data_IF_716947708772
#
_entry.id   IF_716947708772
#
_cell.length_a   1.000
_cell.length_b   1.000
_cell.length_c   1.000
_cell.angle_alpha   90.00
_cell.angle_beta   90.00
_cell.angle_gamma   90.00
#
_symmetry.space_group_name_H-M   'P 1'
#
loop_
_entity.id
_entity.type
_entity.pdbx_description
1 polymer ?
#
# COMPACT_ATOMS: atom_id res chain seq x y z
N UNK A 1 25.69 38.19 42.71
CA UNK A 1 25.07 37.59 41.62
C UNK A 1 25.86 36.34 41.01
N UNK A 2 25.51 34.96 40.80
CA UNK A 2 25.62 33.61 40.62
C UNK A 2 24.35 32.99 39.86
N UNK A 3 23.17 33.33 40.13
CA UNK A 3 22.05 32.48 39.08
C UNK A 3 21.79 32.57 37.97
N UNK A 4 22.67 33.27 36.98
CA UNK A 4 22.09 32.82 35.70
C UNK A 4 22.75 31.92 34.97
N UNK A 5 23.71 31.41 35.11
CA UNK A 5 24.86 30.05 34.54
C UNK A 5 24.12 29.05 34.81
N UNK A 6 23.70 28.59 35.84
CA UNK A 6 22.71 27.39 35.68
C UNK A 6 21.71 26.85 35.25
N UNK A 7 20.85 28.16 34.58
CA UNK A 7 19.77 27.45 33.57
C UNK A 7 20.11 27.41 32.26
N UNK A 8 21.56 28.13 31.78
CA UNK A 8 21.77 28.27 30.56
C UNK A 8 22.50 26.26 30.16
N UNK A 9 23.25 26.12 31.47
CA UNK A 9 24.00 24.90 31.25
C UNK A 9 22.28 23.84 31.41
N UNK A 10 21.69 23.99 31.82
CA UNK A 10 20.24 22.91 32.07
C UNK A 10 19.51 22.88 30.87
N UNK A 11 19.27 24.14 29.88
CA UNK A 11 18.67 24.20 28.82
C UNK A 11 19.93 23.65 27.69
N UNK A 12 20.85 23.83 27.47
CA UNK A 12 21.96 23.23 26.76
C UNK A 12 22.55 22.01 26.83
N UNK A 13 22.14 21.24 28.48
CA UNK A 13 21.64 20.05 28.62
C UNK A 13 20.62 19.41 28.03
N UNK A 14 19.56 19.90 27.91
CA UNK A 14 18.47 19.01 27.66
C UNK A 14 18.73 19.05 25.54
N UNK A 15 19.44 19.82 24.69
CA UNK A 15 19.85 19.55 23.86
C UNK A 15 20.00 18.35 23.25
N UNK A 16 20.95 18.01 24.42
CA UNK A 16 22.16 16.48 24.05
C UNK A 16 21.59 15.70 23.98
N UNK A 17 20.26 15.08 24.33
CA UNK A 17 19.44 13.64 24.18
C UNK A 17 18.03 13.57 24.10
N UNK A 18 18.04 14.31 22.81
CA UNK A 18 16.60 13.78 21.74
C UNK A 18 17.25 12.54 20.90
N UNK A 19 16.96 11.40 21.29
CA UNK A 19 16.54 10.24 20.54
C UNK A 19 16.41 10.77 19.19
N UNK A 20 16.93 9.93 17.86
CA UNK A 20 16.89 10.87 16.69
C UNK A 20 15.45 10.33 16.39
N UNK A 21 14.51 11.01 15.40
CA UNK A 21 13.69 10.45 15.12
C UNK A 21 13.63 9.32 14.42
N UNK A 22 13.07 7.92 14.17
CA UNK A 22 12.81 7.56 12.84
C UNK A 22 13.04 7.85 11.64
N UNK A 23 12.74 9.00 10.94
CA UNK A 23 13.16 10.10 9.53
C UNK A 23 14.80 10.20 9.97
N UNK A 24 15.10 10.59 11.21
CA UNK A 24 16.84 11.30 10.61
C UNK A 24 17.45 9.65 11.00
N UNK A 25 16.86 8.72 11.43
CA UNK A 25 17.92 7.50 11.35
C UNK A 25 17.82 6.59 9.96
N UNK A 26 16.56 7.04 9.40
CA UNK A 26 16.44 6.30 7.89
C UNK A 26 17.23 7.28 6.67
N UNK A 27 16.76 8.93 7.65
CA UNK A 27 17.93 9.25 6.20
C UNK A 27 19.35 9.25 6.64
N UNK A 28 19.58 8.86 7.64
CA UNK A 28 20.97 8.78 8.16
C UNK A 28 21.52 6.94 7.47
N UNK A 29 20.46 6.29 7.06
CA UNK A 29 20.46 5.08 6.68
C UNK A 29 20.78 4.93 5.12
N UNK A 30 20.07 6.35 4.28
CA UNK A 30 19.46 6.51 2.88
C UNK A 30 20.83 7.39 2.63
N UNK A 31 21.66 7.84 2.72
CA UNK A 31 23.20 8.74 2.84
C UNK A 31 24.12 7.91 3.02
N UNK A 32 23.94 7.12 3.60
CA UNK A 32 25.41 5.65 3.95
C UNK A 32 25.34 5.13 2.70
N UNK A 33 26.58 4.66 2.87
CA UNK A 33 26.87 3.97 1.18
C UNK A 33 26.87 2.38 1.64
N UNK A 34 25.50 2.34 2.01
CA UNK A 34 25.02 0.25 2.16
C UNK A 34 24.81 0.26 1.11
N UNK A 35 25.03 -1.19 0.30
CA UNK A 35 24.92 -2.14 -0.32
C UNK A 35 23.21 -2.44 -0.65
N UNK A 36 22.62 -3.04 -1.76
CA UNK A 36 21.09 -3.07 -1.62
C UNK A 36 20.87 -4.00 -0.20
N UNK A 37 21.70 -5.44 -0.44
CA UNK A 37 21.31 -5.99 0.56
C UNK A 37 21.46 -5.75 2.18
N UNK A 38 22.27 -5.33 2.69
CA UNK A 38 22.53 -4.57 3.73
C UNK A 38 21.44 -3.36 4.04
N UNK A 39 20.87 -2.78 2.80
CA UNK A 39 20.02 -1.68 3.33
C UNK A 39 18.53 -1.96 3.44
N UNK A 40 18.31 -2.79 2.72
CA UNK A 40 17.02 -3.68 3.09
C UNK A 40 16.61 -4.16 4.02
N UNK A 41 17.66 -4.91 4.65
CA UNK A 41 17.65 -5.50 6.26
C UNK A 41 17.39 -4.75 7.07
N UNK A 42 17.87 -3.42 6.72
CA UNK A 42 18.42 -1.94 7.93
C UNK A 42 16.99 -1.27 8.25
N UNK A 43 16.00 -1.50 6.50
CA UNK A 43 15.02 -0.59 6.88
C UNK A 43 13.38 -1.64 7.03
N UNK A 44 14.21 -3.03 7.07
CA UNK A 44 12.83 -3.68 7.13
C UNK A 44 12.44 -3.76 8.50
N UNK A 45 12.92 -2.82 9.56
CA UNK A 45 12.22 -2.27 10.87
C UNK A 45 11.14 -1.63 10.87
N UNK A 46 11.29 -0.88 9.91
CA UNK A 46 10.62 0.67 9.69
C UNK A 46 9.69 -0.19 9.09
N UNK A 47 8.54 0.78 9.38
CA UNK A 47 6.91 1.04 8.52
C UNK A 47 7.31 1.74 6.91
N UNK A 48 6.49 1.42 6.00
CA UNK A 48 6.90 2.26 4.69
C UNK A 48 6.51 3.67 4.63
N UNK A 49 5.30 3.86 5.67
CA UNK A 49 4.76 5.55 6.02
C UNK A 49 6.14 6.26 6.69
N UNK A 50 6.87 5.42 7.36
CA UNK A 50 8.35 6.26 7.72
C UNK A 50 8.91 6.38 6.68
N UNK A 51 9.22 5.64 6.22
CA UNK A 51 10.27 5.66 4.78
C UNK A 51 9.75 6.92 3.70
N UNK A 52 8.34 6.82 3.62
CA UNK A 52 7.76 7.94 3.05
C UNK A 52 7.93 9.09 3.69
N UNK A 53 7.62 9.25 4.87
CA UNK A 53 8.33 10.30 5.50
C UNK A 53 9.35 10.86 5.31
N UNK A 54 10.93 10.08 5.27
CA UNK A 54 12.00 10.28 5.14
C UNK A 54 12.57 10.67 3.79
N UNK A 55 11.58 10.04 2.59
CA UNK A 55 11.72 10.36 1.31
C UNK A 55 11.77 11.55 1.38
N UNK A 56 10.33 12.26 2.04
CA UNK A 56 9.96 13.80 1.60
C UNK A 56 11.05 15.14 2.19
N UNK A 57 12.05 14.24 3.10
CA UNK A 57 13.12 15.42 2.96
C UNK A 57 14.76 15.46 2.70
N UNK A 58 14.20 14.28 1.34
CA UNK A 58 15.52 13.96 0.38
C UNK A 58 15.33 14.63 -0.67
N UNK A 59 16.54 15.21 -1.18
CA UNK A 59 16.45 15.40 -2.74
C UNK A 59 16.10 14.44 -3.79
N UNK A 60 15.54 15.00 -5.09
CA UNK A 60 15.26 13.85 -5.77
C UNK A 60 16.77 13.18 -6.60
N UNK A 61 17.80 13.60 -6.42
CA UNK A 61 19.37 13.17 -6.60
C UNK A 61 19.37 12.27 -5.40
N UNK A 62 19.19 12.24 -3.96
CA UNK A 62 19.14 11.42 -3.22
C UNK A 62 18.45 10.11 -3.55
N UNK A 63 16.51 10.15 -3.61
CA UNK A 63 15.79 9.84 -3.88
C UNK A 63 16.28 8.31 -5.23
N UNK A 64 16.66 9.25 -6.38
CA UNK A 64 17.01 8.79 -8.04
C UNK A 64 18.42 7.78 -7.70
N UNK A 65 19.32 7.90 -5.97
CA UNK A 65 20.19 7.03 -5.80
C UNK A 65 19.59 5.83 -5.32
N UNK A 66 18.36 6.14 -4.13
CA UNK A 66 17.62 5.09 -3.63
C UNK A 66 16.83 3.87 -4.50
N UNK A 67 15.93 4.57 -5.23
CA UNK A 67 15.16 3.74 -6.44
C UNK A 67 15.89 2.59 -6.51
N UNK A 68 16.80 2.13 -7.56
CA UNK A 68 17.74 1.12 -8.02
C UNK A 68 17.75 0.16 -6.86
N UNK A 69 17.91 0.76 -5.19
CA UNK A 69 18.33 0.05 -3.95
C UNK A 69 16.94 -0.68 -3.73
N UNK A 70 15.87 0.10 -3.76
CA UNK A 70 14.87 -0.52 -3.35
C UNK A 70 13.96 -1.68 -3.80
N UNK A 71 13.81 -1.08 -5.16
CA UNK A 71 13.19 -1.97 -5.94
C UNK A 71 11.57 -1.58 -6.26
N UNK A 72 11.33 -1.94 -7.29
CA UNK A 72 9.98 -1.62 -8.10
C UNK A 72 8.74 -1.85 -6.76
N UNK A 73 8.08 -3.27 -6.44
CA UNK A 73 7.86 -3.48 -5.57
C UNK A 73 7.37 -2.99 -4.04
N UNK A 74 8.59 -2.30 -2.97
CA UNK A 74 9.00 -1.82 -2.32
C UNK A 74 8.82 -0.24 -2.63
N UNK A 75 8.68 0.16 -3.43
CA UNK A 75 8.85 1.50 -4.20
C UNK A 75 6.98 1.75 -4.36
N UNK A 76 6.52 0.99 -4.77
CA UNK A 76 5.18 1.17 -4.92
C UNK A 76 4.38 0.80 -3.62
N UNK A 77 4.80 0.07 -2.77
CA UNK A 77 4.29 0.33 -1.24
C UNK A 77 4.45 0.99 -0.70
N UNK A 78 5.88 1.97 -0.60
CA UNK A 78 6.22 3.45 0.01
C UNK A 78 5.35 4.53 -0.33
N UNK A 79 5.19 4.54 -2.09
CA UNK A 79 4.26 5.26 -2.70
C UNK A 79 3.36 5.42 -2.36
N UNK A 80 2.28 4.42 -1.97
CA UNK A 80 1.08 4.80 -1.35
C UNK A 80 0.58 5.27 0.05
N UNK A 81 1.91 5.83 0.41
CA UNK A 81 1.76 6.19 1.57
C UNK A 81 2.08 7.59 1.66
N UNK A 82 2.74 8.27 0.40
CA UNK A 82 3.02 9.69 0.09
C UNK A 82 1.82 10.27 -0.98
N UNK A 83 1.50 11.97 -0.84
CA UNK A 83 0.89 12.51 -1.78
C UNK A 83 1.19 12.70 -3.05
N UNK A 84 3.17 12.65 -2.50
CA UNK A 84 4.02 13.09 -3.56
C UNK A 84 4.19 12.14 -4.89
N UNK A 85 3.29 11.03 -4.66
CA UNK A 85 3.76 9.80 -5.61
C UNK A 85 3.82 10.16 -7.12
N UNK A 86 3.23 11.10 -7.69
CA UNK A 86 3.00 11.17 -9.06
C UNK A 86 4.67 12.23 -9.64
N UNK A 87 5.15 13.19 -8.24
CA UNK A 87 6.45 13.43 -8.27
C UNK A 87 7.39 13.01 -8.47
N UNK A 88 7.49 11.78 -7.34
CA UNK A 88 8.41 11.13 -7.32
C UNK A 88 8.63 10.26 -8.40
N UNK A 89 7.36 9.29 -9.37
CA UNK A 89 7.66 9.02 -11.02
C UNK A 89 8.48 9.81 -11.52
N UNK A 90 7.98 11.07 -11.54
CA UNK A 90 8.21 11.52 -12.92
C UNK A 90 10.07 11.98 -12.50
N UNK A 91 10.81 11.68 -11.55
CA UNK A 91 11.96 11.42 -11.52
C UNK A 91 12.88 10.71 -12.29
N UNK A 92 12.27 9.12 -12.53
CA UNK A 92 12.29 7.79 -12.74
C UNK A 92 12.04 8.02 -14.37
N UNK A 93 12.58 6.67 -15.14
CA UNK A 93 12.09 6.60 -16.36
C UNK A 93 10.46 6.36 -16.66
N UNK A 94 10.04 6.36 -17.65
CA UNK A 94 8.60 6.16 -18.05
C UNK A 94 8.09 4.64 -17.54
N UNK A 95 9.89 3.75 -18.34
CA UNK A 95 9.15 2.11 -18.46
C UNK A 95 9.54 1.89 -16.78
N UNK A 96 10.08 2.42 -15.73
CA UNK A 96 10.50 1.97 -14.54
C UNK A 96 9.16 2.67 -13.68
N UNK A 97 8.43 3.85 -14.12
CA UNK A 97 7.42 4.62 -13.49
C UNK A 97 6.33 3.18 -13.59
N UNK A 98 6.28 2.81 -15.05
CA UNK A 98 5.41 1.91 -15.11
C UNK A 98 5.14 0.49 -14.37
N UNK A 99 6.17 0.36 -14.15
CA UNK A 99 6.83 -1.08 -13.79
C UNK A 99 6.38 -0.47 -12.03
N UNK A 100 6.62 0.57 -11.47
CA UNK A 100 6.30 1.00 -10.31
C UNK A 100 5.05 0.57 -10.16
N UNK A 101 4.13 1.80 -11.03
CA UNK A 101 2.19 1.48 -10.75
C UNK A 101 1.28 0.21 -11.15
N UNK A 102 2.76 -0.82 -11.13
CA UNK A 102 1.95 -1.81 -12.12
C UNK A 102 2.18 -3.00 -10.46
N UNK A 103 3.34 -2.76 -9.68
CA UNK A 103 3.21 -3.30 -8.18
C UNK A 103 2.25 -2.45 -7.44
N UNK A 104 1.45 -1.73 -7.56
CA UNK A 104 0.61 -0.71 -7.32
C UNK A 104 -0.85 -1.32 -6.77
N UNK A 105 -1.56 -1.05 -5.76
CA UNK A 105 -3.22 -1.47 -5.58
C UNK A 105 -3.74 -0.44 -6.47
N UNK A 106 -4.59 -1.11 -7.33
CA UNK A 106 -4.71 -0.84 -8.68
C UNK A 106 -5.79 0.91 -8.20
N UNK A 107 -6.72 0.77 -6.91
CA UNK A 107 -6.97 2.47 -6.37
C UNK A 107 -5.60 3.40 -6.19
N UNK A 108 -4.73 2.95 -5.50
CA UNK A 108 -3.71 3.97 -5.40
C UNK A 108 -3.01 4.31 -6.60
N UNK A 109 -2.80 3.06 -7.78
CA UNK A 109 -2.39 3.53 -8.98
C UNK A 109 -3.40 4.37 -10.03
N UNK A 110 -4.51 4.66 -10.03
CA UNK A 110 -5.45 5.01 -10.03
C UNK A 110 -4.77 6.73 -10.00
N UNK A 111 -5.11 6.68 -8.26
CA UNK A 111 -4.92 7.96 -7.46
C UNK A 111 -3.89 8.61 -8.28
N UNK A 112 -2.28 8.25 -7.95
CA UNK A 112 -1.26 8.79 -8.68
C UNK A 112 -1.54 8.85 -10.20
N UNK A 113 -2.22 8.23 -11.05
CA UNK A 113 -2.05 8.39 -12.40
C UNK A 113 -3.04 9.34 -12.81
N UNK A 114 -4.17 9.89 -11.89
CA UNK A 114 -4.68 11.00 -11.86
C UNK A 114 -4.22 12.48 -11.78
N UNK A 115 -2.76 12.15 -10.75
CA UNK A 115 -2.20 13.13 -10.68
C UNK A 115 -1.00 14.11 -11.81
N UNK A 116 -0.82 12.79 -13.02
CA UNK A 116 -0.07 12.90 -14.16
C UNK A 116 -0.74 13.99 -15.24
N UNK A 117 0.09 14.60 -16.10
CA UNK A 117 -0.31 14.82 -17.21
C UNK A 117 -1.00 14.03 -18.29
N UNK A 118 -2.13 14.41 -18.78
CA UNK A 118 -2.57 13.25 -20.06
C UNK A 118 -1.84 12.63 -20.82
N UNK A 119 -0.33 13.24 -21.20
CA UNK A 119 0.36 12.19 -22.24
C UNK A 119 1.07 11.19 -21.26
N UNK A 120 1.90 11.80 -20.37
CA UNK A 120 2.20 10.74 -18.82
C UNK A 120 1.42 9.90 -18.72
N UNK A 121 0.04 9.80 -18.36
CA UNK A 121 -0.51 9.11 -18.06
C UNK A 121 -0.48 7.99 -19.42
N UNK A 122 -1.59 8.63 -20.38
CA UNK A 122 -1.99 7.54 -21.31
C UNK A 122 -0.35 6.36 -21.66
N UNK A 123 0.75 7.42 -21.79
CA UNK A 123 2.39 6.44 -21.77
C UNK A 123 2.57 5.45 -20.59
N UNK A 124 2.17 5.75 -19.94
CA UNK A 124 2.20 4.52 -18.80
C UNK A 124 1.62 3.44 -18.75
N UNK A 125 -0.16 3.94 -19.17
CA UNK A 125 -1.21 2.90 -18.82
C UNK A 125 -0.51 2.08 -20.18
N UNK A 126 -0.45 2.21 -21.39
CA UNK A 126 0.36 1.59 -22.57
C UNK A 126 1.65 0.93 -22.34
N UNK A 127 2.12 1.01 -21.07
CA UNK A 127 3.25 0.21 -20.77
C UNK A 127 3.12 -0.46 -19.28
N UNK A 128 1.95 -0.60 -19.01
CA UNK A 128 1.56 -1.50 -17.35
C UNK A 128 1.51 -2.74 -18.05
N UNK A 129 1.09 -3.84 -17.33
CA UNK A 129 1.46 -5.22 -17.31
C UNK A 129 0.31 -5.84 -17.77
N UNK A 130 -0.52 -6.75 -18.69
CA UNK A 130 -2.25 -6.95 -19.19
C UNK A 130 -2.62 -6.78 -17.55
N UNK A 131 -2.44 -7.44 -16.48
CA UNK A 131 -3.33 -7.64 -15.54
C UNK A 131 -3.53 -5.84 -14.48
N UNK A 132 -2.38 -5.25 -14.33
CA UNK A 132 -2.39 -4.12 -13.73
C UNK A 132 -3.12 -3.17 -14.92
N UNK A 133 -2.84 -3.04 -16.05
CA UNK A 133 -3.74 -2.34 -17.15
C UNK A 133 -5.37 -2.43 -17.40
N UNK A 134 -5.78 -3.72 -17.09
CA UNK A 134 -6.61 -4.02 -17.11
C UNK A 134 -7.75 -3.54 -15.57
N UNK A 135 -7.19 -3.87 -14.35
CA UNK A 135 -7.55 -2.90 -13.25
C UNK A 135 -7.54 -1.75 -13.49
N UNK A 136 -6.47 -0.88 -13.54
CA UNK A 136 -6.38 0.59 -13.85
C UNK A 136 -8.06 0.88 -14.50
N UNK A 137 -7.94 0.16 -16.25
CA UNK A 137 -8.61 0.62 -16.78
C UNK A 137 -10.26 0.48 -16.49
N UNK A 138 -10.62 -0.88 -15.28
CA UNK A 138 -11.46 -0.99 -14.91
C UNK A 138 -12.05 0.36 -13.73
N UNK A 139 -11.05 0.61 -13.43
CA UNK A 139 -11.52 1.74 -12.21
C UNK A 139 -11.41 2.77 -12.51
N UNK A 140 -10.75 3.15 -13.69
CA UNK A 140 -11.30 4.87 -14.86
C UNK A 140 -12.52 4.72 -15.41
N UNK A 141 -12.87 3.23 -15.68
CA UNK A 141 -13.94 3.84 -16.51
C UNK A 141 -15.39 4.02 -15.87
N UNK A 142 -15.12 4.08 -14.63
CA UNK A 142 -16.37 4.80 -13.56
C UNK A 142 -16.06 6.52 -13.51
N UNK A 143 -17.37 6.82 -13.28
CA UNK A 143 -17.32 8.24 -13.10
C UNK A 143 -16.92 8.58 -11.42
N UNK A 144 -16.38 9.95 -11.40
CA UNK A 144 -15.77 10.32 -10.26
C UNK A 144 -16.74 10.01 -8.95
N UNK A 145 -17.78 10.63 -9.00
CA UNK A 145 -18.56 10.08 -7.89
C UNK A 145 -19.19 8.68 -8.10
N UNK A 146 -18.91 7.83 -8.53
CA UNK A 146 -19.23 6.71 -8.44
C UNK A 146 -18.21 6.04 -7.58
N UNK A 147 -19.11 4.73 -6.96
CA UNK A 147 -18.50 4.06 -5.76
C UNK A 147 -17.22 2.80 -6.41
N UNK A 148 -17.64 2.74 -7.58
CA UNK A 148 -16.47 2.02 -7.95
C UNK A 148 -14.98 2.55 -8.60
N UNK A 149 -15.22 4.21 -8.36
CA UNK A 149 -14.03 4.96 -8.64
C UNK A 149 -13.28 4.65 -7.50
N UNK A 150 -13.41 4.46 -6.38
CA UNK A 150 -12.94 4.35 -5.50
C UNK A 150 -12.73 2.80 -4.77
N UNK A 151 -12.28 1.97 -5.61
CA UNK A 151 -12.59 0.87 -5.01
C UNK A 151 -11.07 -0.37 -5.23
N UNK A 152 -11.25 -0.91 -5.00
CA UNK A 152 -9.61 -1.94 -5.02
C UNK A 152 -10.08 -2.68 -5.85
N UNK A 153 -9.18 -3.75 -6.60
CA UNK A 153 -9.32 -5.14 -7.02
C UNK A 153 -8.63 -6.33 -5.99
N UNK A 154 -8.00 -5.52 -5.42
CA UNK A 154 -7.19 -5.97 -4.50
C UNK A 154 -7.92 -6.96 -3.28
N UNK A 155 -8.57 -7.72 -3.82
CA UNK A 155 -9.50 -8.93 -2.29
C UNK A 155 -9.97 -10.30 -2.94
N UNK A 156 -9.93 -11.10 -1.80
CA UNK A 156 -10.29 -12.50 -2.07
C UNK A 156 -11.51 -12.99 -2.43
N UNK A 157 -12.06 -13.63 -3.38
CA UNK A 157 -13.12 -13.75 -3.77
C UNK A 157 -13.40 -15.62 -4.02
N UNK A 158 -14.05 -16.27 -3.29
CA UNK A 158 -14.36 -17.09 -3.62
C UNK A 158 -15.93 -17.69 -3.68
N UNK A 159 -16.45 -19.18 -4.17
CA UNK A 159 -17.61 -19.90 -4.58
C UNK A 159 -18.56 -20.06 -3.38
N UNK A 160 -19.29 -19.77 -3.27
CA UNK A 160 -20.37 -20.14 -2.03
C UNK A 160 -20.51 -21.83 -1.98
N UNK A 161 -20.36 -22.59 -3.09
CA UNK A 161 -20.30 -24.14 -3.38
C UNK A 161 -19.37 -25.05 -2.91
N UNK A 162 -18.26 -24.18 -2.48
CA UNK A 162 -17.04 -24.88 -1.94
C UNK A 162 -17.29 -25.32 -0.13
N UNK A 163 -16.68 -26.19 -0.21
CA UNK A 163 -16.77 -26.73 1.42
C UNK A 163 -15.37 -25.95 2.19
N UNK A 164 -15.42 -25.99 3.38
CA UNK A 164 -14.38 -25.34 4.37
C UNK A 164 -12.57 -25.65 3.85
N UNK A 165 -12.42 -26.93 3.80
CA UNK A 165 -10.92 -27.06 2.80
C UNK A 165 -11.25 -26.33 1.50
N UNK A 166 -11.74 -26.30 0.45
CA UNK A 166 -11.57 -25.60 -0.49
C UNK A 166 -11.26 -24.37 -0.61
N UNK A 167 -12.37 -23.79 0.25
CA UNK A 167 -12.48 -21.98 0.84
C UNK A 167 -11.07 -21.68 1.25
N UNK A 168 -10.62 -22.70 2.30
CA UNK A 168 -9.14 -22.31 2.69
C UNK A 168 -8.06 -22.61 1.63
N UNK A 169 -8.15 -23.08 0.75
CA UNK A 169 -7.13 -23.31 -0.50
C UNK A 169 -7.05 -22.55 -1.53
N UNK A 170 -8.37 -22.00 -1.98
CA UNK A 170 -8.47 -20.61 -2.47
C UNK A 170 -7.99 -19.30 -1.85
N UNK A 171 -8.24 -19.33 -0.30
CA UNK A 171 -7.75 -18.22 -0.11
C UNK A 171 -5.59 -18.42 -0.03
N UNK A 172 -5.44 -19.43 0.39
CA UNK A 172 -4.14 -19.01 0.15
C UNK A 172 -3.88 -19.21 -1.07
N UNK A 173 -4.17 -19.81 -2.21
CA UNK A 173 -4.13 -19.43 -3.51
C UNK A 173 -3.91 -17.99 -4.25
N UNK A 174 -4.90 -16.56 -3.26
CA UNK A 174 -5.38 -15.57 -3.73
C UNK A 174 -4.33 -14.92 -2.59
N UNK A 175 -3.77 -15.48 -1.40
CA UNK A 175 -3.57 -14.52 -0.93
C UNK A 175 -1.64 -13.95 -0.80
N UNK A 176 -1.01 -14.87 -2.47
CA UNK A 176 -0.01 -14.99 -2.73
C UNK A 176 0.04 -13.48 -3.76
N UNK A 177 -0.85 -12.99 -3.94
CA UNK A 177 -1.25 -12.06 -5.04
C UNK A 177 -2.13 -10.74 -4.46
N UNK A 178 -2.37 -11.02 -2.99
CA UNK A 178 -3.66 -10.01 -2.51
C UNK A 178 -3.53 -9.49 -1.05
N UNK A 179 -3.08 -8.41 -0.52
CA UNK A 179 -2.83 -8.19 0.92
C UNK A 179 -4.28 -8.16 1.08
N UNK A 180 -5.30 -7.62 0.95
CA UNK A 180 -6.34 -7.19 1.61
C UNK A 180 -7.49 -8.78 1.86
N UNK A 181 -6.94 -9.60 2.72
CA UNK A 181 -7.06 -11.01 3.03
C UNK A 181 -8.07 -10.79 4.13
N UNK A 182 -8.71 -9.78 5.10
CA UNK A 182 -9.31 -10.20 5.94
C UNK A 182 -10.88 -10.29 6.12
N UNK A 183 -11.64 -9.90 5.18
CA UNK A 183 -12.69 -10.42 4.44
C UNK A 183 -12.28 -11.10 2.82
N UNK A 184 -13.10 -12.16 3.27
CA UNK A 184 -13.36 -12.70 1.72
C UNK A 184 -14.35 -12.54 1.09
N UNK A 185 -14.75 -12.09 0.01
CA UNK A 185 -15.72 -12.36 -0.84
C UNK A 185 -16.46 -13.53 -1.19
N UNK A 186 -17.74 -13.52 -0.88
CA UNK A 186 -18.62 -14.99 -1.70
C UNK A 186 -19.08 -14.44 -2.95
N UNK A 187 -19.11 -15.17 -3.96
CA UNK A 187 -19.99 -15.01 -5.14
C UNK A 187 -20.85 -16.44 -5.73
N UNK A 188 -21.93 -16.20 -5.90
CA UNK A 188 -22.83 -17.09 -6.14
C UNK A 188 -22.60 -17.93 -7.71
N UNK A 189 -23.00 -18.68 -8.13
CA UNK A 189 -23.22 -19.43 -9.73
C UNK A 189 -23.16 -18.74 -10.95
N UNK A 190 -23.74 -17.08 -10.31
CA UNK A 190 -23.86 -16.08 -11.53
C UNK A 190 -22.71 -14.97 -11.45
N UNK A 191 -21.55 -15.33 -10.24
CA UNK A 191 -20.51 -14.82 -9.91
C UNK A 191 -21.21 -13.21 -9.48
N UNK A 192 -22.04 -13.37 -9.07
CA UNK A 192 -22.91 -11.94 -8.10
C UNK A 192 -22.39 -12.47 -6.93
N UNK A 193 -22.30 -10.55 -6.43
CA UNK A 193 -21.91 -11.04 -4.36
C UNK A 193 -22.80 -11.85 -4.07
N UNK A 194 -22.76 -12.37 -2.94
CA UNK A 194 -23.66 -13.20 -2.45
C UNK A 194 -23.48 -13.00 -0.48
N UNK A 195 -22.20 -12.27 -0.36
CA UNK A 195 -21.93 -12.48 1.30
C UNK A 195 -20.71 -12.24 1.74
N UNK A 196 -20.11 -12.20 2.90
CA UNK A 196 -18.64 -11.74 2.88
C UNK A 196 -18.33 -12.99 4.39
N UNK A 197 -16.91 -13.53 4.67
CA UNK A 197 -16.51 -14.29 5.35
C UNK A 197 -15.18 -13.48 5.85
N UNK A 198 -14.93 -13.36 7.31
CA UNK A 198 -14.32 -12.80 7.78
C UNK A 198 -12.77 -13.62 7.88
N UNK A 199 -11.70 -13.66 7.86
CA UNK A 199 -10.22 -14.14 7.46
C UNK A 199 -10.52 -15.04 9.28
N UNK A 200 -10.76 -14.80 10.17
CA UNK A 200 -10.57 -15.62 11.34
C UNK A 200 -12.03 -16.49 11.46
N UNK A 201 -13.13 -15.92 10.88
CA UNK A 201 -13.95 -16.78 10.97
C UNK A 201 -13.69 -18.22 9.94
N UNK A 202 -13.40 -18.36 9.05
CA UNK A 202 -12.55 -19.08 7.88
C UNK A 202 -11.58 -20.33 8.53
N UNK A 203 -10.60 -19.47 9.57
CA UNK A 203 -9.22 -20.03 10.12
C UNK A 203 -9.49 -21.03 11.40
N UNK A 204 -10.08 -20.45 12.18
CA UNK A 204 -10.94 -21.11 13.22
C UNK A 204 -12.12 -22.31 12.86
N UNK A 205 -12.72 -22.01 11.51
CA UNK A 205 -13.70 -23.48 10.98
C UNK A 205 -13.06 -25.11 10.94
N UNK A 206 -14.47 -25.65 11.55
CA UNK A 206 -13.54 -27.11 10.93
C UNK A 206 -14.03 -28.01 9.71
N UNK A 207 -13.40 -28.87 8.99
CA UNK A 207 -13.72 -28.91 8.14
C UNK A 207 -15.07 -29.85 7.95
N UNK A 208 -15.42 -30.46 9.11
CA UNK A 208 -17.04 -30.74 8.84
C UNK A 208 -18.03 -29.92 9.05
N UNK A 209 -17.67 -28.57 9.27
CA UNK A 209 -18.67 -27.42 9.43
C UNK A 209 -18.92 -27.15 7.76
N UNK A 210 -20.44 -26.74 7.51
CA UNK A 210 -21.02 -26.09 6.16
C UNK A 210 -20.52 -24.55 6.22
N UNK A 211 -19.76 -24.24 5.27
CA UNK A 211 -18.85 -22.63 4.80
C UNK A 211 -20.55 -21.82 4.89
N UNK A 212 -21.69 -21.84 4.65
CA UNK A 212 -23.16 -21.33 4.69
C UNK A 212 -22.88 -20.60 5.82
N UNK A 213 -22.64 -21.53 6.90
CA UNK A 213 -22.74 -20.94 8.30
C UNK A 213 -21.77 -19.73 8.52
N UNK A 214 -20.77 -19.70 7.68
CA UNK A 214 -19.95 -18.46 8.21
C UNK A 214 -19.76 -17.31 6.85
N UNK A 215 -21.08 -17.25 6.38
CA UNK A 215 -21.22 -17.04 5.37
C UNK A 215 -22.15 -15.36 6.02
N UNK A 216 -21.73 -14.17 6.00
CA UNK A 216 -22.67 -12.86 6.47
C UNK A 216 -23.23 -12.00 5.29
N UNK A 217 -24.49 -12.30 5.25
CA UNK A 217 -24.93 -11.87 4.23
C UNK A 217 -25.56 -10.61 3.85
N UNK A 218 -25.53 -9.63 5.54
CA UNK A 218 -25.68 -8.55 5.68
C UNK A 218 -24.56 -7.38 6.13
N UNK A 219 -23.72 -8.44 5.13
CA UNK A 219 -21.89 -7.48 5.45
C UNK A 219 -22.02 -6.12 4.32
N UNK A 220 -22.04 -5.19 5.28
CA UNK A 220 -21.55 -3.65 4.61
C UNK A 220 -20.52 -3.84 3.96
N UNK A 221 -20.58 -3.70 2.31
CA UNK A 221 -19.16 -4.05 1.92
C UNK A 221 -18.60 -2.17 1.71
N UNK A 222 -19.43 -1.31 1.18
CA UNK A 222 -18.99 -0.25 1.05
C UNK A 222 -18.96 0.80 1.76
N UNK A 223 -18.61 0.91 3.53
CA UNK A 223 -17.94 2.05 4.23
C UNK A 223 -16.89 1.62 4.76
N UNK A 224 -16.15 0.88 4.95
CA UNK A 224 -15.52 0.64 5.64
C UNK A 224 -13.82 0.97 4.82
N UNK A 225 -13.83 0.66 4.13
CA UNK A 225 -12.38 1.36 3.21
C UNK A 225 -12.52 2.84 3.00
N UNK A 226 -13.51 3.67 2.79
CA UNK A 226 -13.88 4.82 2.42
C UNK A 226 -13.49 5.46 3.07
N UNK A 227 -13.55 5.33 4.88
CA UNK A 227 -13.36 6.07 6.43
C UNK A 227 -11.70 5.65 5.88
N UNK A 228 -11.12 5.47 5.70
CA UNK A 228 -9.45 5.33 6.29
C UNK A 228 -8.90 6.48 5.55
N UNK A 229 -9.04 6.89 4.97
CA UNK A 229 -8.61 8.05 4.05
C UNK A 229 -9.70 9.42 4.31
N UNK A 230 -10.76 9.72 5.22
CA UNK A 230 -11.10 10.85 5.30
C UNK A 230 -10.48 11.48 6.77
N UNK A 231 -9.59 10.36 7.75
CA UNK A 231 -9.28 10.63 8.97
C UNK A 231 -8.43 11.35 8.94
N UNK A 232 -7.31 11.35 8.10
CA UNK A 232 -5.92 12.11 8.06
C UNK A 232 -5.77 13.82 7.93
N UNK A 233 -7.18 14.87 8.27
CA UNK A 233 -6.55 15.60 7.96
C UNK A 233 -6.79 16.45 9.05
#
# INVERSE_FOLDING_TARGET
>A
MPFFQGEQEAEMQKEVLKEPTYVEELLTLFRSNLGKEELLEKISDYHESDIADAMEQMTPEERKKLYPLLGEEYIAEILSYTEDAAEYLQEINLENAARVISEMDSDDAVDVLENLDADTKTRIVDLLDDDAEKDVKLILSYEDDEIGSKMTTNFIVIGKNLNIRQATHELIRQAGENDNISTIYVVDENEQYYGAIDLKDLIVARDYQDLDNLISTSYPVSYTHLRAHETRS
#
